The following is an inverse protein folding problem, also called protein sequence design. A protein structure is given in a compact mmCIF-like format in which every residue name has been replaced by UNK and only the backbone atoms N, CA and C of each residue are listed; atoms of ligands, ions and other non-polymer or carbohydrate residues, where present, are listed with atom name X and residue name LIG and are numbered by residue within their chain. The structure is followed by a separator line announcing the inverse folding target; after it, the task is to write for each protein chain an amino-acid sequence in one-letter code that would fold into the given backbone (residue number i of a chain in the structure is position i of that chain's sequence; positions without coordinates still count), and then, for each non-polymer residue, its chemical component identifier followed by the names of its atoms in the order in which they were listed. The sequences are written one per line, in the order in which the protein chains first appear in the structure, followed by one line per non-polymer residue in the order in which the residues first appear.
data_IF_775725169794
#
_entry.id   IF_775725169794
#
_cell.length_a   1.000
_cell.length_b   1.000
_cell.length_c   1.000
_cell.angle_alpha   90.00
_cell.angle_beta   90.00
_cell.angle_gamma   90.00
#
_symmetry.space_group_name_H-M   'P 1'
#
loop_
_entity.id
_entity.type
_entity.pdbx_description
1 polymer ?
#
# COMPACT_ATOMS: atom_id res chain seq x y z
N UNK A 1 -20.06 -23.46 17.53
CA UNK A 1 -18.99 -22.78 18.11
C UNK A 1 -18.19 -22.36 17.36
N UNK A 2 -17.87 -20.98 15.93
CA UNK A 2 -17.07 -21.20 15.65
C UNK A 2 -15.86 -20.77 16.16
N UNK A 3 -14.90 -21.49 16.09
CA UNK A 3 -13.09 -20.43 17.04
C UNK A 3 -13.09 -19.93 16.33
N UNK A 4 -13.16 -18.58 16.51
CA UNK A 4 -11.78 -17.36 16.02
C UNK A 4 -10.85 -17.48 16.35
N UNK A 5 -10.23 -17.89 15.21
CA UNK A 5 -8.99 -18.33 14.65
C UNK A 5 -8.31 -16.22 15.27
N UNK A 6 -7.61 -16.38 16.30
CA UNK A 6 -6.81 -15.38 16.26
C UNK A 6 -6.18 -15.00 15.68
N UNK A 7 -6.21 -14.03 14.79
CA UNK A 7 -4.77 -13.80 13.75
C UNK A 7 -4.04 -13.62 14.38
N UNK A 8 -2.60 -14.55 13.85
CA UNK A 8 -1.56 -13.90 14.43
C UNK A 8 -1.09 -12.78 14.73
N UNK A 9 -0.62 -12.25 15.67
CA UNK A 9 -0.05 -11.01 15.85
C UNK A 9 1.29 -10.75 15.14
N UNK A 10 1.41 -10.32 14.17
CA UNK A 10 2.61 -9.70 13.20
C UNK A 10 2.88 -8.33 13.89
N UNK A 11 3.86 -8.27 14.83
CA UNK A 11 4.45 -7.03 15.58
C UNK A 11 4.67 -6.50 14.63
N UNK A 12 4.50 -4.91 14.53
CA UNK A 12 4.61 -4.01 13.58
C UNK A 12 6.70 -3.90 13.74
N UNK A 13 7.64 -5.43 14.22
CA UNK A 13 8.84 -4.76 14.20
C UNK A 13 9.51 -6.02 13.28
N UNK A 14 8.55 -6.59 12.00
CA UNK A 14 9.11 -6.61 10.95
C UNK A 14 9.82 -5.65 9.74
N UNK A 15 10.95 -5.74 9.86
CA UNK A 15 12.06 -4.94 9.41
C UNK A 15 11.74 -4.95 7.35
N UNK A 16 10.63 -5.50 7.17
CA UNK A 16 10.29 -5.38 5.68
C UNK A 16 9.77 -4.27 5.50
N UNK A 17 9.05 -3.47 6.22
CA UNK A 17 7.52 -2.29 5.60
C UNK A 17 9.01 -0.85 6.20
N UNK A 18 9.90 -0.47 5.43
CA UNK A 18 10.51 1.04 5.94
C UNK A 18 9.46 2.46 5.84
N UNK A 19 8.25 2.01 4.89
CA UNK A 19 7.78 3.34 4.65
C UNK A 19 6.48 3.50 5.33
N UNK A 20 6.11 4.04 6.40
CA UNK A 20 5.10 4.07 7.02
C UNK A 20 4.31 5.35 6.90
N UNK A 21 3.26 5.73 6.77
CA UNK A 21 2.45 7.02 6.82
C UNK A 21 0.82 6.71 8.19
N UNK A 22 0.43 7.77 9.04
CA UNK A 22 -0.47 7.39 9.57
C UNK A 22 -1.72 7.54 8.77
N UNK A 23 -2.82 7.64 9.11
CA UNK A 23 -4.24 7.84 8.87
C UNK A 23 -5.07 8.33 9.32
N UNK A 24 -5.29 9.25 8.94
CA UNK A 24 -6.39 10.03 10.34
C UNK A 24 -8.47 9.35 9.41
N UNK A 25 -8.44 8.69 10.20
CA UNK A 25 -9.93 8.08 10.32
C UNK A 25 -11.04 9.32 10.26
N UNK A 26 -12.02 9.22 9.49
CA UNK A 26 -13.14 10.51 9.91
C UNK A 26 -14.52 9.68 9.93
N UNK A 27 -15.02 10.67 10.68
CA UNK A 27 -16.62 10.55 11.05
C UNK A 27 -17.15 9.42 9.82
N UNK A 28 -17.14 10.41 8.60
CA UNK A 28 -17.89 9.48 7.17
C UNK A 28 -17.52 8.14 6.63
N UNK A 29 -15.89 7.63 7.28
CA UNK A 29 -15.54 6.34 7.38
C UNK A 29 -15.99 5.15 7.52
N UNK A 30 -16.99 5.93 8.53
CA UNK A 30 -17.23 4.32 9.68
C UNK A 30 -18.99 4.62 8.78
N UNK A 31 -19.46 2.91 8.86
CA UNK A 31 -21.22 2.77 8.98
C UNK A 31 -21.53 2.79 10.25
N UNK A 32 -22.76 2.22 10.47
CA UNK A 32 -24.15 2.42 11.35
C UNK A 32 -23.07 1.92 13.10
N UNK A 33 -22.28 0.52 12.43
CA UNK A 33 -21.79 -0.21 13.15
C UNK A 33 -20.87 0.33 14.30
N UNK A 34 -20.50 1.96 13.77
CA UNK A 34 -19.02 2.38 14.32
C UNK A 34 -17.58 1.44 13.55
N UNK A 35 -17.96 0.80 12.29
CA UNK A 35 -16.46 0.07 12.00
C UNK A 35 -16.45 0.99 10.56
N UNK A 36 -15.16 1.23 10.48
CA UNK A 36 -14.45 1.75 9.23
C UNK A 36 -15.58 0.90 7.74
N UNK A 37 -15.78 1.71 7.18
CA UNK A 37 -16.47 1.07 5.73
C UNK A 37 -15.14 0.47 4.83
N UNK A 38 -15.36 -0.62 4.51
CA UNK A 38 -14.52 -1.50 3.13
C UNK A 38 -14.49 -0.67 2.14
N UNK A 39 -14.78 0.52 1.86
CA UNK A 39 -14.33 1.43 0.73
C UNK A 39 -13.57 2.18 0.93
N UNK A 40 -13.83 3.23 2.56
CA UNK A 40 -12.45 3.83 3.31
C UNK A 40 -11.00 3.30 3.39
N UNK A 41 -11.02 1.96 3.16
CA UNK A 41 -9.60 0.88 3.03
C UNK A 41 -8.65 1.25 2.08
N UNK A 42 -9.35 1.67 0.64
CA UNK A 42 -8.99 1.41 -0.44
C UNK A 42 -8.28 3.40 -0.41
N UNK A 43 -9.07 4.14 0.36
CA UNK A 43 -8.36 5.40 0.26
C UNK A 43 -7.32 5.76 1.20
N UNK A 44 -7.27 4.82 2.47
CA UNK A 44 -6.10 4.95 3.01
C UNK A 44 -5.03 4.14 2.31
N UNK A 45 -5.36 3.01 1.66
CA UNK A 45 -3.97 2.59 1.04
C UNK A 45 -3.76 3.62 -0.06
N UNK A 46 -4.67 4.46 -1.28
CA UNK A 46 -4.10 5.71 -1.67
C UNK A 46 -3.06 6.53 -0.88
N UNK A 47 -3.50 7.02 0.14
CA UNK A 47 -2.81 8.03 0.75
C UNK A 47 -1.72 7.34 1.21
N UNK A 48 -1.06 6.35 1.53
CA UNK A 48 0.37 5.27 1.69
C UNK A 48 0.96 4.98 -0.12
N UNK A 49 0.01 4.94 -0.97
CA UNK A 49 0.29 4.62 -2.19
C UNK A 49 1.53 5.58 -2.54
N UNK A 50 0.01 7.08 -2.63
CA UNK A 50 0.78 7.78 -3.06
C UNK A 50 2.15 8.53 -2.40
N UNK A 51 2.28 8.86 -0.92
CA UNK A 51 3.60 9.17 -0.68
C UNK A 51 4.36 8.33 -0.94
N UNK A 52 4.50 6.74 -1.59
CA UNK A 52 5.76 5.89 -2.01
C UNK A 52 6.31 6.50 -2.78
N UNK A 53 5.26 6.44 -4.08
CA UNK A 53 5.07 7.08 -4.99
C UNK A 53 5.80 8.36 -5.91
N UNK A 54 5.32 9.23 -4.53
CA UNK A 54 6.16 10.95 -5.15
C UNK A 54 7.50 10.60 -4.16
N UNK A 55 7.53 10.25 -2.64
CA UNK A 55 8.23 10.18 -1.84
C UNK A 55 9.74 9.38 -2.15
N UNK A 56 9.68 7.82 -2.38
CA UNK A 56 10.65 7.19 -2.82
C UNK A 56 10.81 6.61 -4.14
N UNK A 57 9.67 6.53 -5.55
CA UNK A 57 10.13 6.66 -6.37
C UNK A 57 10.23 8.16 -7.13
N UNK A 58 10.30 9.34 -6.60
CA UNK A 58 10.08 10.34 -7.40
C UNK A 58 9.36 10.55 -8.41
N UNK A 59 8.20 9.98 -8.64
CA UNK A 59 7.37 10.00 -9.91
C UNK A 59 6.93 11.49 -10.21
N UNK A 60 7.09 11.77 -10.79
CA UNK A 60 6.57 13.96 -10.99
C UNK A 60 5.06 13.39 -11.96
N UNK A 61 3.74 13.46 -11.82
CA UNK A 61 3.12 13.23 -12.87
C UNK A 61 3.08 14.14 -14.10
N UNK A 62 3.54 15.62 -13.88
CA UNK A 62 3.67 16.33 -14.74
C UNK A 62 4.32 16.62 -15.89
N UNK A 63 5.54 15.93 -15.03
CA UNK A 63 6.89 16.00 -16.06
C UNK A 63 7.05 14.44 -16.30
N UNK A 64 6.61 13.49 -16.23
CA UNK A 64 7.30 12.02 -16.31
C UNK A 64 6.14 11.67 -17.26
N UNK A 65 6.66 11.17 -18.40
CA UNK A 65 5.80 10.71 -19.75
C UNK A 65 5.07 9.06 -19.29
N UNK A 66 6.39 8.66 -18.73
CA UNK A 66 5.91 6.83 -18.04
C UNK A 66 5.19 6.93 -16.85
N UNK A 67 4.06 6.64 -16.04
CA UNK A 67 3.26 6.84 -14.83
C UNK A 67 2.95 5.26 -14.62
N UNK A 68 3.05 5.13 -13.46
CA UNK A 68 2.43 3.63 -12.86
C UNK A 68 0.93 3.70 -12.66
N UNK A 69 0.32 2.51 -13.50
CA UNK A 69 -1.10 3.00 -13.04
C UNK A 69 -1.31 1.55 -12.02
N UNK A 70 -2.80 1.26 -11.52
CA UNK A 70 -2.88 0.19 -10.85
C UNK A 70 -4.12 -0.52 -11.76
N UNK A 71 -3.30 -2.01 -12.09
CA UNK A 71 -3.72 -3.19 -12.60
C UNK A 71 -4.41 -4.05 -12.46
N UNK A 72 -4.41 -4.60 -10.92
CA UNK A 72 -5.02 -5.54 -9.96
C UNK A 72 -4.58 -5.08 -8.50
N UNK A 73 -5.93 -5.20 -7.86
CA UNK A 73 -6.04 -4.93 -6.06
C UNK A 73 -6.39 -6.26 -5.61
N UNK A 74 -5.95 -7.08 -4.39
CA UNK A 74 -6.42 -7.70 -3.91
C UNK A 74 -5.98 -8.10 -2.22
N UNK A 75 -7.20 -7.63 -1.40
CA UNK A 75 -7.53 -7.20 -0.10
C UNK A 75 -8.04 -8.25 0.60
N UNK A 76 -7.34 -8.52 1.66
CA UNK A 76 -8.15 -9.19 3.23
C UNK A 76 -8.01 -8.56 4.20
N UNK A 77 -9.37 -8.65 4.94
CA UNK A 77 -9.81 -7.51 5.75
C UNK A 77 -9.87 -8.56 7.00
N UNK A 78 -8.90 -8.16 7.73
CA UNK A 78 -8.37 -9.75 9.23
C UNK A 78 -9.30 -8.92 10.14
N UNK A 79 -9.47 -7.68 10.57
CA UNK A 79 -10.03 -7.02 11.88
C UNK A 79 -10.66 -6.09 11.35
N UNK A 80 -11.44 -5.41 12.32
CA UNK A 80 -12.51 -4.12 12.02
C UNK A 80 -11.58 -3.51 12.45
N UNK A 81 -11.88 -2.46 11.68
CA UNK A 81 -11.42 -0.94 12.38
C UNK A 81 -12.20 -0.01 12.43
N UNK A 82 -11.97 0.79 14.00
CA UNK A 82 -13.38 1.15 14.96
C UNK A 82 -12.55 2.99 14.62
N UNK A 83 -13.89 3.66 14.81
CA UNK A 83 -13.62 5.26 14.45
C UNK A 83 -12.88 5.40 15.89
N UNK A 84 -11.52 6.47 16.17
CA UNK A 84 -10.82 6.53 17.00
C UNK A 84 -9.60 5.75 17.34
N UNK A 85 -9.60 4.51 15.59
CA UNK A 85 -8.32 3.85 16.62
C UNK A 85 -7.16 4.48 15.62
N UNK A 86 -5.94 4.65 15.83
CA UNK A 86 -4.70 4.81 15.16
C UNK A 86 -4.41 4.10 14.32
N UNK A 87 -4.60 4.00 13.20
CA UNK A 87 -4.08 3.68 12.00
C UNK A 87 -2.88 4.14 11.05
N UNK A 88 -1.98 3.24 10.62
CA UNK A 88 -0.52 2.76 9.94
C UNK A 88 -1.07 2.34 8.70
N UNK A 89 -0.44 2.76 7.57
CA UNK A 89 -0.40 2.28 6.60
C UNK A 89 0.79 2.18 6.20
N UNK A 90 1.72 1.03 5.86
CA UNK A 90 3.08 0.20 5.60
C UNK A 90 2.92 -0.29 4.43
N UNK A 91 3.99 0.40 3.62
CA UNK A 91 4.22 -0.06 2.10
C UNK A 91 5.48 -0.83 1.88
N UNK A 92 5.32 -1.36 1.00
CA UNK A 92 6.70 -1.63 0.06
C UNK A 92 6.29 -2.70 -1.21
N UNK A 93 7.81 -2.27 -2.11
CA UNK A 93 7.36 -3.32 -3.34
C UNK A 93 7.96 -4.54 -2.82
N UNK A 94 7.06 -5.54 -3.04
CA UNK A 94 7.81 -6.65 -2.88
C UNK A 94 8.13 -7.29 -4.11
N UNK A 95 7.92 -7.28 -5.48
CA UNK A 95 8.42 -7.64 -6.71
C UNK A 95 8.42 -6.89 -7.91
N UNK A 96 9.64 -6.68 -8.28
CA UNK A 96 10.20 -5.90 -9.73
C UNK A 96 10.46 -6.66 -10.62
N UNK A 97 9.03 -6.15 -11.45
CA UNK A 97 9.15 -6.74 -13.12
C UNK A 97 9.97 -5.68 -14.24
N UNK A 98 9.75 -6.26 -15.48
CA UNK A 98 10.05 -4.98 -16.84
C UNK A 98 9.08 -4.62 -16.64
N UNK A 99 7.49 -4.22 -16.60
CA UNK A 99 6.99 -3.28 -16.93
C UNK A 99 6.09 -3.09 -15.44
N UNK A 100 6.32 -4.11 -14.47
CA UNK A 100 5.08 -3.81 -13.50
C UNK A 100 5.57 -3.81 -12.14
N UNK A 101 5.34 -3.60 -10.93
CA UNK A 101 5.75 -3.78 -9.94
C UNK A 101 4.56 -4.27 -9.31
N UNK A 102 4.67 -5.22 -7.87
CA UNK A 102 3.68 -5.01 -6.84
C UNK A 102 4.23 -4.11 -5.40
N UNK A 103 2.70 -3.95 -5.26
CA UNK A 103 2.80 -3.30 -3.82
C UNK A 103 2.30 -3.94 -3.10
N UNK A 104 3.42 -4.64 -1.70
CA UNK A 104 2.36 -4.53 -0.38
C UNK A 104 1.88 -3.61 -0.04
N UNK A 105 1.19 -3.76 0.93
CA UNK A 105 0.30 -2.49 1.98
C UNK A 105 -0.14 -3.29 2.84
N UNK A 106 -0.30 -2.40 4.38
CA UNK A 106 -1.22 -3.64 5.38
C UNK A 106 -1.32 -2.12 6.31
N UNK A 107 -2.69 -2.45 7.01
CA UNK A 107 -2.61 -1.27 7.85
C UNK A 107 -2.64 -1.75 8.90
N UNK A 108 -2.08 -1.69 9.99
CA UNK A 108 -1.52 -1.76 11.45
C UNK A 108 -2.12 -1.08 12.14
N UNK A 109 -3.06 -1.59 13.59
CA UNK A 109 -3.42 -0.29 14.59
C UNK A 109 -2.07 -0.47 15.73
N UNK A 110 -1.90 0.66 15.73
CA UNK A 110 -0.32 1.26 16.48
C UNK A 110 -0.52 0.83 17.73
N UNK A 111 -1.95 0.72 18.38
CA UNK A 111 -2.04 0.64 20.08
C UNK A 111 -1.96 -1.33 20.17
N UNK A 112 -2.21 -1.96 19.39
CA UNK A 112 -2.41 -3.28 19.85
C UNK A 112 -1.14 -3.87 19.08
N UNK A 113 -0.50 -3.28 17.93
CA UNK A 113 0.38 -3.96 16.81
C UNK A 113 -0.39 -5.19 16.21
N UNK A 114 -1.80 -5.25 15.78
CA UNK A 114 -2.03 -6.09 15.02
C UNK A 114 -2.42 -5.42 13.56
N UNK A 115 -2.20 -6.23 12.57
CA UNK A 115 -2.56 -5.95 10.77
C UNK A 115 -4.15 -6.33 11.44
N UNK A 116 -4.62 -4.94 10.74
CA UNK A 116 -6.02 -5.29 10.54
C UNK A 116 -6.48 -5.39 9.29
N UNK A 117 -5.89 -5.26 8.18
CA UNK A 117 -5.82 -5.46 6.46
C UNK A 117 -4.64 -5.54 6.01
N UNK A 118 -4.45 -6.55 4.81
CA UNK A 118 -3.15 -6.39 3.85
C UNK A 118 -3.84 -6.51 2.50
N UNK A 119 -3.09 -5.73 1.60
CA UNK A 119 -2.92 -5.22 0.37
C UNK A 119 -1.87 -5.77 -0.44
N UNK A 120 -2.22 -6.38 -1.69
CA UNK A 120 -1.40 -6.40 -2.83
C UNK A 120 -1.84 -5.70 -4.23
N UNK A 121 -1.24 -4.80 -4.30
CA UNK A 121 -1.18 -4.33 -5.65
C UNK A 121 -0.25 -4.25 -6.96
N UNK A 122 -0.68 -4.39 -8.07
CA UNK A 122 -0.32 -4.52 -9.27
C UNK A 122 -0.34 -3.53 -10.05
N UNK A 123 0.98 -2.62 -9.93
CA UNK A 123 1.13 -1.39 -10.85
C UNK A 123 1.76 -1.63 -11.96
N UNK A 124 1.29 -1.09 -13.12
CA UNK A 124 1.46 -1.01 -14.28
C UNK A 124 2.59 -0.16 -14.74
N UNK A 125 3.63 0.03 -15.62
CA UNK A 125 3.96 1.36 -16.14
C UNK A 125 3.52 1.64 -17.45
N UNK A 126 2.88 3.29 -17.80
CA UNK A 126 2.32 3.55 -18.73
C UNK A 126 2.74 4.83 -19.31
N UNK A 127 3.06 4.34 -20.78
CA UNK A 127 3.47 5.79 -21.45
C UNK A 127 2.14 6.49 -21.98
N UNK A 128 2.38 8.06 -21.33
CA UNK A 128 0.72 9.20 -21.96
C UNK A 128 1.20 9.59 -23.40
N UNK A 129 2.19 9.44 -23.73
CA UNK A 129 2.37 10.02 -24.98
C UNK A 129 1.99 8.63 -25.97
N UNK A 130 2.45 7.44 -25.51
CA UNK A 130 1.94 5.94 -26.68
C UNK A 130 0.67 5.22 -26.05
N UNK A 131 0.26 5.68 -25.13
CA UNK A 131 -1.46 5.21 -25.05
C UNK A 131 -1.24 3.94 -24.40
N UNK A 132 0.11 3.33 -23.92
CA UNK A 132 0.79 2.06 -23.96
C UNK A 132 1.72 1.41 -22.75
N UNK A 133 1.55 0.30 -22.24
CA UNK A 133 2.52 -0.04 -21.10
C UNK A 133 4.01 0.30 -21.61
N UNK A 134 4.53 0.39 -20.86
CA UNK A 134 6.04 0.46 -20.94
C UNK A 134 6.74 0.13 -19.73
N UNK A 135 8.43 0.11 -20.39
CA UNK A 135 9.21 -0.30 -19.19
C UNK A 135 9.16 0.36 -18.19
N UNK A 136 9.57 -0.14 -17.01
CA UNK A 136 9.76 0.70 -16.01
C UNK A 136 10.74 1.63 -16.05
N UNK A 137 11.20 3.21 -15.97
CA UNK A 137 12.06 3.84 -16.21
C UNK A 137 13.13 3.35 -15.27
N UNK A 138 13.95 3.54 -15.70
CA UNK A 138 15.40 3.51 -15.04
C UNK A 138 15.69 3.92 -14.09
N UNK A 139 15.54 5.00 -13.71
CA UNK A 139 15.47 5.96 -12.31
C UNK A 139 14.37 5.53 -11.26
N UNK A 140 13.15 4.86 -11.76
CA UNK A 140 12.26 4.21 -10.99
C UNK A 140 12.68 2.92 -10.15
N UNK A 141 13.82 1.92 -11.09
CA UNK A 141 13.94 0.68 -10.82
C UNK A 141 15.31 1.20 -9.85
N UNK A 142 15.88 1.93 -10.03
CA UNK A 142 17.17 2.38 -9.56
C UNK A 142 16.62 3.16 -7.70
N UNK A 143 15.47 3.42 -7.88
CA UNK A 143 14.91 4.35 -6.65
C UNK A 143 14.53 3.34 -5.65
N UNK A 144 14.08 2.26 -6.20
CA UNK A 144 13.11 0.93 -5.66
C UNK A 144 13.92 0.06 -5.40
N UNK A 145 15.00 0.24 -5.61
CA UNK A 145 16.53 -1.40 -5.58
C UNK A 145 17.12 -0.71 -4.20
N UNK A 146 17.33 0.76 -4.14
CA UNK A 146 18.18 1.21 -3.18
C UNK A 146 17.60 1.76 -2.16
N UNK A 147 15.96 1.86 -1.82
CA UNK A 147 15.09 1.81 -0.87
C UNK A 147 14.91 0.42 -0.41
N UNK A 148 14.25 -0.52 -0.87
CA UNK A 148 14.03 -2.06 -0.84
C UNK A 148 15.01 -2.90 -0.74
N UNK A 149 16.35 -2.76 -1.25
CA UNK A 149 17.56 -4.13 -1.54
C UNK A 149 16.95 -4.74 -2.44
N UNK A 150 17.95 -5.42 -2.49
CA UNK A 150 17.44 -6.82 -3.91
C UNK A 150 16.76 -7.31 -3.95
N UNK A 151 15.65 -7.86 -2.47
CA UNK A 151 15.42 -8.82 -2.33
C UNK A 151 13.51 -8.89 -3.08
N UNK A 152 13.66 -7.58 -3.71
CA UNK A 152 12.48 -7.65 -4.28
C UNK A 152 12.58 -7.73 -5.63
N UNK A 153 13.71 -8.36 -6.19
CA UNK A 153 13.88 -8.74 -8.10
C UNK A 153 13.54 -9.82 -7.76
#
# INVERSE_FOLDING_TARGET
MQEHHKPSAQTTADAHYKHRVPIQIRFNDVDRYGHVNNNAYFAFYDLGKEDYLINVLRVNYRANEVVPVVANINADFILPIFYGDKIVVETRISHLGQKSFTLQQRAVNEKTGYVVCQCSTVMVCFSLKEQASADIPESYRKAILDYEGPDCM
#
